data_IF_533912937949
#
_entry.id   IF_533912937949
#
_cell.length_a   1.000
_cell.length_b   1.000
_cell.length_c   1.000
_cell.angle_alpha   90.00
_cell.angle_beta   90.00
_cell.angle_gamma   90.00
#
_symmetry.space_group_name_H-M   'P 1'
#
loop_
_entity.id
_entity.type
_entity.pdbx_description
1 polymer ?
#
# COMPACT_ATOMS: atom_id res chain seq x y z
N UNK A 1 3.80 17.93 -5.19
CA UNK A 1 2.47 18.37 -5.37
C UNK A 1 1.94 16.63 -5.88
N UNK A 2 0.69 16.68 -5.78
CA UNK A 2 0.00 15.13 -5.74
C UNK A 2 -0.44 15.67 -7.12
N UNK A 3 -0.05 14.85 -8.27
CA UNK A 3 -0.64 15.00 -9.45
C UNK A 3 -1.85 14.28 -9.65
N UNK A 4 -2.53 14.78 -10.63
CA UNK A 4 -3.71 13.78 -10.76
C UNK A 4 -3.63 12.79 -11.58
N UNK A 5 -2.56 12.14 -12.27
CA UNK A 5 -1.85 10.74 -12.96
C UNK A 5 -1.42 9.97 -11.75
N UNK A 6 -0.69 10.33 -10.92
CA UNK A 6 -0.63 8.94 -9.57
C UNK A 6 -1.29 8.90 -8.48
N UNK A 7 -3.02 9.77 -8.54
CA UNK A 7 -4.09 9.36 -7.95
C UNK A 7 -4.85 8.42 -8.98
N UNK A 8 -4.74 8.93 -9.82
CA UNK A 8 -5.53 7.25 -11.10
C UNK A 8 -4.90 6.44 -11.21
N UNK A 9 -3.60 6.68 -10.73
CA UNK A 9 -2.37 5.24 -11.29
C UNK A 9 -3.24 4.20 -9.58
N UNK A 10 -3.17 5.07 -8.66
CA UNK A 10 -3.51 4.18 -7.48
C UNK A 10 -4.73 3.66 -7.70
N UNK A 11 -5.77 4.63 -7.88
CA UNK A 11 -6.64 3.82 -7.94
C UNK A 11 -7.00 2.90 -9.17
N UNK A 12 -6.09 3.20 -10.51
CA UNK A 12 -6.38 1.85 -10.89
C UNK A 12 -5.32 0.36 -10.26
N UNK A 13 -4.48 0.45 -9.50
CA UNK A 13 -3.94 -0.41 -8.76
C UNK A 13 -5.07 -0.97 -7.80
N UNK A 14 -5.96 -0.01 -7.21
CA UNK A 14 -6.95 -0.56 -6.01
C UNK A 14 -7.65 -1.48 -7.18
N UNK A 15 -8.43 -0.87 -7.82
CA UNK A 15 -9.19 -2.18 -8.28
C UNK A 15 -8.26 -3.23 -8.94
N UNK A 16 -7.12 -3.33 -9.52
CA UNK A 16 -6.54 -4.78 -9.37
C UNK A 16 -6.73 -5.42 -8.47
N UNK A 17 -6.08 -4.58 -7.46
CA UNK A 17 -5.98 -5.26 -5.99
C UNK A 17 -7.63 -5.99 -5.95
N UNK A 18 -8.64 -5.55 -5.90
CA UNK A 18 -9.96 -5.72 -5.88
C UNK A 18 -10.10 -7.14 -6.80
N UNK A 19 -9.85 -6.77 -7.81
CA UNK A 19 -10.01 -8.19 -8.58
C UNK A 19 -8.88 -9.38 -8.25
N UNK A 20 -8.18 -9.41 -6.88
CA UNK A 20 -7.30 -10.47 -6.98
C UNK A 20 -6.42 -10.62 -8.01
N UNK A 21 -6.06 -9.41 -8.60
CA UNK A 21 -4.55 -9.51 -9.68
C UNK A 21 -3.81 -9.23 -9.21
N UNK A 22 -2.88 -9.59 -8.09
CA UNK A 22 -1.99 -9.27 -7.16
C UNK A 22 -0.36 -8.93 -7.74
N UNK A 23 0.06 -10.01 -9.05
CA UNK A 23 0.77 -9.50 -9.55
C UNK A 23 0.89 -8.79 -10.71
N UNK A 24 -0.39 -7.95 -10.89
CA UNK A 24 -0.46 -7.06 -11.27
C UNK A 24 -0.08 -6.01 -11.33
N UNK A 25 -0.74 -5.94 -9.82
CA UNK A 25 -1.09 -4.63 -8.95
C UNK A 25 0.59 -4.23 -8.59
N UNK A 26 1.44 -5.03 -8.56
CA UNK A 26 2.96 -5.09 -7.92
C UNK A 26 3.82 -4.47 -9.00
N UNK A 27 2.83 -5.03 -10.37
CA UNK A 27 4.13 -4.38 -11.41
C UNK A 27 3.51 -3.46 -11.62
N UNK A 28 2.00 -2.48 -11.61
CA UNK A 28 1.67 -1.70 -11.73
C UNK A 28 2.22 -0.72 -10.78
N UNK A 29 2.27 -0.74 -9.45
CA UNK A 29 2.98 -0.40 -8.43
C UNK A 29 4.44 0.01 -8.70
N UNK A 30 5.10 -0.65 -9.01
CA UNK A 30 6.13 -0.36 -9.41
C UNK A 30 6.86 0.88 -10.20
N UNK A 31 5.58 0.65 -11.55
CA UNK A 31 5.96 1.92 -12.61
C UNK A 31 5.37 3.01 -11.87
N UNK A 32 4.46 2.83 -11.14
CA UNK A 32 3.80 4.43 -10.64
C UNK A 32 4.91 5.22 -9.95
N UNK A 33 5.84 4.06 -9.00
CA UNK A 33 7.14 4.50 -8.38
C UNK A 33 8.13 5.69 -9.18
N UNK A 34 8.38 4.41 -10.21
CA UNK A 34 9.48 4.75 -11.09
C UNK A 34 8.59 6.21 -11.83
N UNK A 35 7.28 6.32 -12.13
CA UNK A 35 6.82 7.50 -12.70
C UNK A 35 6.95 8.25 -11.99
N UNK A 36 6.45 8.50 -10.22
CA UNK A 36 6.36 9.19 -9.30
C UNK A 36 7.01 8.98 -8.34
N UNK A 37 8.66 9.16 -8.13
CA UNK A 37 9.04 9.25 -7.35
C UNK A 37 9.15 9.96 -6.13
N UNK A 38 8.27 11.09 -6.12
CA UNK A 38 7.91 12.29 -5.18
C UNK A 38 6.99 12.16 -4.43
N UNK A 39 6.08 10.92 -4.74
CA UNK A 39 4.64 10.90 -4.17
C UNK A 39 5.20 11.24 -2.26
N UNK A 40 4.49 11.54 -1.67
CA UNK A 40 4.12 12.08 -0.22
C UNK A 40 2.15 12.23 0.36
N UNK A 41 2.44 12.61 1.72
CA UNK A 41 1.30 12.57 1.94
C UNK A 41 0.30 11.24 2.03
N UNK A 42 -1.29 11.75 1.67
CA UNK A 42 -2.15 10.22 1.40
C UNK A 42 -2.04 9.28 0.57
N UNK A 43 -0.98 9.70 -0.64
CA UNK A 43 -0.85 8.81 -1.77
C UNK A 43 -0.04 7.86 -1.60
N UNK A 44 1.46 8.60 0.10
CA UNK A 44 1.97 7.26 -0.02
C UNK A 44 1.62 6.61 0.82
N UNK A 45 0.91 7.48 1.90
CA UNK A 45 0.30 6.05 2.74
C UNK A 45 -0.41 5.29 1.67
N UNK A 46 -1.01 5.23 0.82
CA UNK A 46 -2.15 4.62 -0.38
C UNK A 46 -0.90 3.51 -1.37
N UNK A 47 0.50 3.97 -1.32
CA UNK A 47 1.21 3.53 -1.79
C UNK A 47 1.60 1.84 -1.06
N UNK A 48 2.18 2.39 0.12
CA UNK A 48 2.33 1.40 1.02
C UNK A 48 1.87 0.36 1.28
N UNK A 49 0.40 1.22 2.13
CA UNK A 49 -1.14 -0.07 2.43
C UNK A 49 -0.82 -1.05 1.17
N UNK A 50 -1.54 -0.51 0.11
CA UNK A 50 -1.58 -1.28 -1.03
C UNK A 50 -0.09 -2.65 -1.29
N UNK A 51 1.19 -1.81 -1.76
CA UNK A 51 2.29 -2.40 -1.89
C UNK A 51 2.16 -4.12 -0.97
N UNK A 52 2.12 -2.71 0.70
CA UNK A 52 2.57 -4.58 1.65
C UNK A 52 1.15 -5.13 1.84
N UNK A 53 -0.65 -5.08 1.31
CA UNK A 53 -1.24 -6.18 1.46
C UNK A 53 -1.19 -6.88 -0.35
N UNK A 54 -1.27 -6.36 -1.11
CA UNK A 54 -0.24 -7.18 -2.21
C UNK A 54 0.59 -8.67 -1.79
N UNK A 55 1.78 -8.09 -1.09
CA UNK A 55 2.72 -8.28 -0.84
C UNK A 55 2.86 -9.78 0.16
N UNK A 56 1.43 -9.33 0.80
CA UNK A 56 0.71 -10.29 1.78
C UNK A 56 -0.12 -11.27 1.49
N UNK A 57 -0.96 -11.16 0.24
CA UNK A 57 -1.54 -11.79 -0.53
C UNK A 57 -0.64 -12.82 -1.37
N UNK A 58 0.64 -12.44 -1.69
CA UNK A 58 1.54 -13.14 -2.54
C UNK A 58 2.45 -14.25 -1.59
N UNK A 59 1.96 -14.43 -0.02
CA UNK A 59 2.85 -14.85 0.84
C UNK A 59 4.51 -14.35 0.71
N UNK A 60 4.58 -13.23 0.75
CA UNK A 60 6.10 -12.41 0.84
C UNK A 60 6.00 -11.83 1.99
N UNK A 61 6.11 -11.96 3.12
CA UNK A 61 6.03 -11.64 4.26
C UNK A 61 6.84 -10.59 4.72
N UNK A 62 8.53 -10.84 4.03
CA UNK A 62 9.15 -9.41 5.06
C UNK A 62 9.11 -8.60 3.66
N UNK A 63 8.57 -8.50 2.87
CA UNK A 63 7.97 -7.49 2.00
C UNK A 63 7.21 -6.97 2.42
N UNK A 64 6.28 -7.62 3.26
CA UNK A 64 4.59 -7.10 3.35
C UNK A 64 4.70 -6.33 4.82
N UNK A 65 5.53 -7.18 5.60
CA UNK A 65 6.08 -5.85 7.15
C UNK A 65 6.51 -5.02 6.87
N UNK A 66 7.44 -5.15 5.83
CA UNK A 66 8.30 -3.73 5.85
C UNK A 66 7.42 -2.58 5.19
N UNK A 67 6.68 -2.69 3.94
CA UNK A 67 5.82 -2.06 3.46
C UNK A 67 4.20 -1.38 4.34
N UNK A 68 4.03 -2.40 5.41
CA UNK A 68 2.68 -1.96 5.73
C UNK A 68 3.34 -1.26 7.20
N UNK A 69 4.54 -1.63 7.83
CA UNK A 69 5.18 -1.22 8.97
C UNK A 69 5.38 0.97 7.98
N UNK A 70 6.15 0.75 6.67
CA UNK A 70 6.07 2.25 5.92
C UNK A 70 4.62 2.99 6.21
N UNK A 71 3.50 2.10 5.94
CA UNK A 71 2.49 2.72 5.65
C UNK A 71 1.49 2.99 6.97
N UNK A 72 1.63 2.17 8.52
CA UNK A 72 1.55 2.71 9.34
C UNK A 72 2.21 4.12 9.94
N UNK A 73 3.66 4.10 9.33
CA UNK A 73 4.25 5.56 9.77
C UNK A 73 3.48 6.80 9.18
N UNK A 74 3.26 6.71 7.55
CA UNK A 74 2.34 7.25 6.47
C UNK A 74 1.16 7.90 7.44
N UNK A 75 0.35 6.85 7.51
CA UNK A 75 -0.82 7.09 8.35
C UNK A 75 -1.07 8.01 9.69
N UNK A 76 0.12 7.92 10.38
CA UNK A 76 0.29 8.42 11.95
C UNK A 76 0.44 10.03 11.23
N UNK A 77 1.56 10.07 10.39
CA UNK A 77 1.53 11.87 9.72
C UNK A 77 0.51 12.08 8.68
N UNK A 78 -0.55 11.76 8.34
CA UNK A 78 -1.85 11.95 7.49
C UNK A 78 -2.60 11.10 7.66
N UNK A 79 -3.57 11.27 9.21
CA UNK A 79 -4.61 10.37 9.61
C UNK A 79 -5.39 10.22 9.04
N UNK A 80 -6.11 11.18 7.96
CA UNK A 80 -7.02 10.64 6.90
C UNK A 80 -6.76 9.86 5.89
N UNK A 81 -5.61 9.38 5.57
CA UNK A 81 -5.03 9.23 4.08
C UNK A 81 -5.66 7.86 3.82
N UNK A 82 -5.90 7.08 5.23
CA UNK A 82 -6.32 5.63 5.10
C UNK A 82 -7.70 5.68 5.69
N UNK A 83 -9.17 4.39 5.05
CA UNK A 83 -9.92 4.59 5.56
C UNK A 83 -9.88 4.05 6.63
N UNK A 84 -11.42 3.89 7.68
CA UNK A 84 -10.86 2.82 9.28
C UNK A 84 -10.59 1.37 8.73
N UNK A 85 -11.25 1.45 7.75
CA UNK A 85 -11.45 -0.06 7.73
C UNK A 85 -9.89 -0.49 7.12
N UNK A 86 -8.88 0.22 6.54
CA UNK A 86 -7.73 0.07 5.94
C UNK A 86 -6.58 -0.06 7.34
N UNK A 87 -6.85 0.93 8.14
CA UNK A 87 -6.39 0.56 9.16
C UNK A 87 -6.31 -0.08 10.20
N UNK A 88 -7.68 -0.92 9.90
CA UNK A 88 -8.15 -1.86 11.09
C UNK A 88 -7.17 -2.90 10.51
N UNK A 89 -7.62 -3.22 9.08
CA UNK A 89 -6.62 -4.46 8.34
C UNK A 89 -5.48 -3.99 8.56
N UNK A 90 -4.80 -2.73 8.05
CA UNK A 90 -3.35 -2.91 8.69
C UNK A 90 -2.76 -3.20 9.69
N UNK A 91 -3.00 -2.85 10.75
CA UNK A 91 -2.56 -3.10 11.73
C UNK A 91 -2.72 -4.43 12.17
N UNK A 92 -3.88 -5.28 12.27
CA UNK A 92 -4.07 -6.85 11.88
C UNK A 92 -3.10 -7.46 11.21
N UNK A 93 -3.05 -6.90 10.31
CA UNK A 93 -2.05 -7.62 9.35
C UNK A 93 -0.69 -7.43 9.44
N UNK A 94 -0.07 -6.40 10.29
CA UNK A 94 1.16 -6.33 10.73
C UNK A 94 1.21 -7.30 12.45
N UNK A 95 0.13 -7.18 12.81
CA UNK A 95 0.33 -7.79 14.20
C UNK A 95 0.35 -9.59 14.03
N UNK A 96 -0.13 -9.46 12.61
CA UNK A 96 -0.12 -11.57 12.34
C UNK A 96 0.79 -11.64 11.73
N UNK A 97 1.78 -10.69 10.96
CA UNK A 97 3.05 -10.95 10.36
C UNK A 97 4.26 -11.30 11.51
N UNK A 98 4.09 -10.13 12.34
CA UNK A 98 5.15 -10.41 13.52
C UNK A 98 5.15 -11.44 14.25
N UNK A 99 4.25 -11.97 14.87
CA UNK A 99 3.69 -12.98 15.68
C UNK A 99 4.23 -14.06 14.58
N UNK A 100 4.05 -13.89 13.36
CA UNK A 100 4.90 -15.54 13.02
C UNK A 100 6.40 -15.28 12.51
N UNK A 101 7.20 -14.85 13.28
CA UNK A 101 8.51 -14.23 12.90
C UNK A 101 9.30 -14.48 14.27
#
# INVERSE_FOLDING_TARGET
MACAGSQRDLRAATALYADARYEAVQAWLAQLRNDYPDLSGPELAQFHYLSGMTAYRLSQPDEALHELALAAHAAREQPSALASEQLALLYRTLEELADKR
#
